data_IF_181370293712
#
_entry.id   IF_181370293712
#
_cell.length_a   1.000
_cell.length_b   1.000
_cell.length_c   1.000
_cell.angle_alpha   90.00
_cell.angle_beta   90.00
_cell.angle_gamma   90.00
#
_symmetry.space_group_name_H-M   'P 1'
#
loop_
_entity.id
_entity.type
_entity.pdbx_description
1 polymer ?
#
# COMPACT_ATOMS: atom_id res chain seq x y z
N UNK A 1 17.98 -13.52 7.79
CA UNK A 1 17.40 -12.29 7.48
C UNK A 1 19.10 -11.44 6.71
N UNK A 2 18.54 -11.03 5.71
CA UNK A 2 19.18 -10.17 4.57
C UNK A 2 18.60 -8.35 5.44
N UNK A 3 19.17 -8.56 6.92
CA UNK A 3 18.96 -7.20 7.45
C UNK A 3 19.93 -6.11 6.99
N UNK A 4 20.45 -6.37 6.20
CA UNK A 4 20.69 -5.13 5.20
C UNK A 4 19.90 -4.27 4.20
N UNK A 5 18.99 -4.97 3.69
CA UNK A 5 17.68 -4.31 2.92
C UNK A 5 16.72 -3.58 3.52
N UNK A 6 16.45 -3.86 4.94
CA UNK A 6 15.58 -3.56 6.07
C UNK A 6 16.20 -1.70 6.85
N UNK A 7 17.39 -2.58 6.85
CA UNK A 7 18.20 -0.66 7.39
C UNK A 7 18.28 0.32 6.24
N UNK A 8 18.42 -0.07 4.50
CA UNK A 8 18.53 0.74 3.61
C UNK A 8 17.45 1.03 4.01
N UNK A 9 16.17 1.04 3.77
CA UNK A 9 14.79 1.00 3.93
C UNK A 9 14.49 2.27 5.08
N UNK A 10 15.49 2.29 6.11
CA UNK A 10 15.19 3.19 6.83
C UNK A 10 16.04 4.59 6.24
N UNK A 11 16.39 4.41 5.14
CA UNK A 11 16.99 6.31 4.32
C UNK A 11 16.10 6.85 4.14
N UNK A 12 15.01 6.21 3.38
CA UNK A 12 14.27 6.80 2.57
C UNK A 12 13.06 7.34 3.42
N UNK A 13 12.08 8.30 2.52
CA UNK A 13 10.86 8.43 2.65
C UNK A 13 9.84 7.39 2.28
N UNK A 14 9.50 6.77 2.88
CA UNK A 14 8.74 5.41 1.60
C UNK A 14 7.13 6.62 1.40
N UNK A 15 6.60 6.28 0.08
CA UNK A 15 5.44 6.71 -0.54
C UNK A 15 4.52 5.80 -0.69
N UNK A 16 3.70 4.92 -0.15
CA UNK A 16 2.57 3.89 -0.49
C UNK A 16 1.70 4.58 -1.46
N UNK A 17 1.11 3.97 -2.62
CA UNK A 17 0.01 4.18 -3.09
C UNK A 17 -0.77 2.82 -3.79
N UNK A 18 -2.04 3.42 -2.69
CA UNK A 18 -3.31 2.28 -2.83
C UNK A 18 -4.60 3.01 -3.78
N UNK A 19 -4.88 1.59 -4.72
CA UNK A 19 -6.01 1.87 -5.70
C UNK A 19 -6.53 0.67 -6.31
N UNK A 20 -7.30 0.49 -6.99
CA UNK A 20 -7.97 -0.45 -8.11
C UNK A 20 -6.62 -1.15 -8.52
N UNK A 21 -6.79 -2.41 -8.71
CA UNK A 21 -5.76 -2.93 -9.73
C UNK A 21 -6.64 -3.12 -11.13
N UNK A 22 -6.43 -4.20 -11.98
CA UNK A 22 -6.86 -4.08 -13.36
C UNK A 22 -8.22 -3.74 -13.61
N UNK A 23 -9.15 -3.69 -12.64
CA UNK A 23 -11.03 -3.57 -12.99
C UNK A 23 -10.86 -1.61 -12.56
N UNK A 24 -9.67 -1.31 -12.47
CA UNK A 24 -9.56 0.37 -12.93
C UNK A 24 -9.53 0.96 -14.66
N UNK A 25 -11.11 1.11 -14.95
CA UNK A 25 -10.92 2.16 -16.22
C UNK A 25 -10.17 2.86 -17.16
N UNK A 26 -9.85 3.33 -16.10
CA UNK A 26 -9.18 4.98 -16.34
C UNK A 26 -7.74 5.03 -16.79
N UNK A 27 -7.39 5.39 -18.19
CA UNK A 27 -5.91 6.22 -18.09
C UNK A 27 -4.64 6.07 -16.87
N UNK A 28 -3.92 5.27 -16.89
CA UNK A 28 -3.08 5.42 -15.92
C UNK A 28 -2.38 6.94 -16.03
N UNK A 29 -1.27 7.19 -17.34
CA UNK A 29 -1.48 8.62 -17.42
C UNK A 29 -1.89 9.77 -16.71
N UNK A 30 -3.18 10.33 -16.62
CA UNK A 30 -3.87 11.99 -15.79
C UNK A 30 -3.67 11.02 -14.38
N UNK A 31 -4.38 9.82 -14.25
CA UNK A 31 -4.29 9.25 -12.81
C UNK A 31 -2.60 9.65 -11.69
N UNK A 32 -1.81 8.84 -12.55
CA UNK A 32 -0.49 9.48 -12.30
C UNK A 32 -0.07 10.83 -11.85
N UNK A 33 -0.15 11.30 -13.26
CA UNK A 33 0.21 13.30 -12.68
C UNK A 33 -0.42 13.75 -12.00
N UNK A 34 -1.93 13.21 -11.66
CA UNK A 34 -2.44 14.03 -10.64
C UNK A 34 -2.07 13.61 -9.40
N UNK A 35 -1.44 12.20 -8.74
CA UNK A 35 -1.13 11.88 -7.96
C UNK A 35 0.19 12.37 -7.61
N UNK A 36 1.04 12.47 -8.61
CA UNK A 36 2.27 13.12 -8.45
C UNK A 36 2.26 14.28 -8.08
N UNK A 37 1.49 15.01 -8.66
CA UNK A 37 1.49 17.03 -8.43
C UNK A 37 0.88 16.79 -7.08
N UNK A 38 0.23 16.17 -6.11
CA UNK A 38 -0.73 15.77 -4.54
C UNK A 38 0.56 15.75 -4.14
N UNK A 39 1.68 14.67 -4.26
CA UNK A 39 2.70 14.41 -3.52
C UNK A 39 3.46 15.64 -2.99
N UNK A 40 3.15 16.14 -4.27
CA UNK A 40 4.45 17.69 -4.42
C UNK A 40 3.92 18.46 -3.79
N UNK A 41 2.62 18.58 -3.48
CA UNK A 41 1.90 19.53 -2.52
C UNK A 41 2.13 19.51 -1.23
N UNK A 42 1.83 18.10 -0.81
CA UNK A 42 2.23 17.60 0.12
C UNK A 42 3.07 17.75 1.08
N UNK A 43 4.01 17.27 0.05
CA UNK A 43 5.92 17.86 0.81
C UNK A 43 6.13 19.01 0.99
N UNK A 44 5.30 20.13 0.27
CA UNK A 44 5.84 21.33 0.04
C UNK A 44 4.84 22.08 1.59
N UNK A 45 3.85 21.33 2.44
CA UNK A 45 3.13 21.80 3.38
C UNK A 45 4.26 20.99 4.85
N UNK A 46 4.50 19.53 4.35
CA UNK A 46 5.21 18.96 5.70
C UNK A 46 6.65 17.76 4.67
N UNK A 47 7.41 19.00 4.72
CA UNK A 47 9.09 18.62 4.05
C UNK A 47 9.53 17.69 4.65
N UNK A 48 10.27 16.84 4.11
CA UNK A 48 10.92 15.74 4.19
C UNK A 48 12.26 15.53 3.65
N UNK A 49 13.78 15.41 4.38
CA UNK A 49 15.05 15.65 3.61
C UNK A 49 15.30 14.64 3.09
N UNK A 50 14.34 13.42 3.33
CA UNK A 50 14.89 11.78 3.09
C UNK A 50 14.36 11.77 1.73
N UNK A 51 15.39 11.08 0.62
CA UNK A 51 14.89 11.06 -0.26
C UNK A 51 13.53 9.40 -0.60
N UNK A 52 12.89 10.09 -1.82
CA UNK A 52 11.35 9.40 -1.60
C UNK A 52 11.58 7.82 -2.39
N UNK A 53 11.15 6.62 -1.88
CA UNK A 53 11.23 5.69 -2.45
C UNK A 53 9.30 5.70 -2.90
N UNK A 54 8.79 4.99 -4.11
CA UNK A 54 7.55 4.68 -4.09
C UNK A 54 7.92 2.79 -3.34
N UNK A 55 6.58 2.96 -2.74
CA UNK A 55 6.86 1.51 -2.24
C UNK A 55 5.95 0.72 -2.82
N UNK A 56 5.68 -0.33 -3.33
CA UNK A 56 4.84 -1.38 -4.01
C UNK A 56 4.41 -2.53 -3.46
N UNK A 57 3.32 -3.38 -3.70
CA UNK A 57 2.95 -4.62 -2.72
C UNK A 57 3.02 -5.76 -4.03
N UNK A 58 3.78 -5.79 -4.48
CA UNK A 58 4.09 -6.97 -5.50
C UNK A 58 2.73 -7.27 -6.74
N UNK A 59 2.04 -6.09 -6.98
CA UNK A 59 0.83 -6.53 -8.07
C UNK A 59 1.46 -7.10 -9.30
N UNK A 60 1.38 -7.93 -10.26
CA UNK A 60 1.92 -7.98 -11.85
C UNK A 60 1.73 -6.43 -12.29
N UNK A 61 2.48 -6.21 -13.36
CA UNK A 61 2.59 -5.19 -14.33
C UNK A 61 1.51 -5.48 -15.10
N UNK A 62 0.32 -4.84 -15.23
CA UNK A 62 -0.84 -4.44 -15.99
C UNK A 62 -1.14 -3.46 -16.73
N UNK A 63 -2.03 -3.31 -17.91
CA UNK A 63 -2.14 -2.12 -19.01
C UNK A 63 -2.78 -0.82 -17.63
N UNK A 64 -3.68 -0.87 -17.05
CA UNK A 64 -4.63 -0.12 -16.20
C UNK A 64 -4.20 -0.56 -14.52
N UNK A 65 -4.88 0.42 -13.70
CA UNK A 65 -4.95 0.28 -12.62
C UNK A 65 -3.51 0.62 -11.61
N UNK A 66 -3.31 -0.18 -10.57
CA UNK A 66 -2.12 0.41 -9.50
C UNK A 66 -1.29 0.10 -9.91
N UNK A 67 -0.47 -0.96 -10.55
CA UNK A 67 0.39 -1.30 -11.33
C UNK A 67 0.95 -0.82 -12.45
N UNK A 68 0.01 -0.40 -13.11
CA UNK A 68 0.23 0.75 -14.24
C UNK A 68 0.98 2.37 -13.74
N UNK A 69 0.14 2.23 -13.35
CA UNK A 69 -0.19 4.06 -12.03
C UNK A 69 1.51 4.19 -11.66
N UNK A 70 2.01 3.15 -10.74
CA UNK A 70 3.20 3.23 -9.72
C UNK A 70 4.23 3.68 -10.67
N UNK A 71 4.59 2.86 -11.31
CA UNK A 71 5.40 3.52 -12.40
C UNK A 71 5.71 5.06 -13.04
N UNK A 72 4.65 5.24 -13.32
CA UNK A 72 4.19 6.89 -14.25
C UNK A 72 4.69 7.51 -12.88
N UNK A 73 4.00 7.42 -11.84
CA UNK A 73 4.42 8.18 -10.74
C UNK A 73 5.79 8.49 -10.15
N UNK A 74 6.67 7.05 -9.92
CA UNK A 74 7.52 6.99 -9.95
C UNK A 74 8.57 8.04 -10.83
N UNK A 75 8.97 7.60 -12.22
CA UNK A 75 8.96 8.71 -13.39
C UNK A 75 8.85 10.05 -13.41
N UNK A 76 7.83 10.50 -12.91
CA UNK A 76 7.32 12.10 -12.54
C UNK A 76 7.74 12.23 -11.29
N UNK A 77 8.30 11.43 -10.88
CA UNK A 77 8.86 12.60 -8.85
C UNK A 77 10.52 12.05 -9.20
N UNK A 78 10.82 11.24 -9.86
CA UNK A 78 12.45 10.86 -10.41
C UNK A 78 12.61 10.19 -9.04
N UNK A 79 11.87 9.35 -9.00
CA UNK A 79 12.12 8.18 -7.59
C UNK A 79 12.82 6.73 -8.11
N UNK A 80 13.00 6.74 -7.49
CA UNK A 80 13.10 4.34 -7.42
C UNK A 80 12.17 3.78 -6.62
N UNK A 81 11.79 2.60 -6.91
CA UNK A 81 10.45 1.96 -6.12
C UNK A 81 11.33 0.87 -5.07
N UNK A 82 10.73 0.82 -4.47
CA UNK A 82 11.19 -0.40 -3.01
C UNK A 82 9.66 -1.90 -3.48
N UNK A 83 9.94 -2.36 -3.14
CA UNK A 83 8.75 -3.75 -3.26
C UNK A 83 8.92 -4.50 -2.27
N UNK A 84 7.58 -4.93 -1.63
CA UNK A 84 7.45 -5.53 -0.31
C UNK A 84 6.69 -6.89 -1.30
N UNK A 85 7.29 -7.81 -0.59
CA UNK A 85 6.10 -9.29 -1.25
C UNK A 85 5.47 -10.14 -0.17
N UNK A 86 4.55 -10.84 -0.47
CA UNK A 86 4.37 -11.71 0.61
C UNK A 86 5.10 -12.96 -0.10
N UNK A 87 5.66 -13.33 1.36
CA UNK A 87 6.68 -14.72 1.34
C UNK A 87 6.19 -16.26 0.34
N UNK A 88 6.72 -16.96 -0.40
CA UNK A 88 6.15 -18.19 -0.69
C UNK A 88 5.18 -18.96 -0.47
N UNK A 89 5.77 -19.57 0.91
CA UNK A 89 4.72 -19.77 1.96
C UNK A 89 3.54 -19.58 2.11
N UNK A 90 3.20 -18.10 2.11
CA UNK A 90 1.73 -17.53 1.77
C UNK A 90 1.20 -17.49 0.46
N UNK A 91 1.82 -16.97 -0.80
CA UNK A 91 1.49 -17.05 -1.92
C UNK A 91 2.80 -17.11 -2.93
N UNK A 92 3.51 -18.33 -3.24
CA UNK A 92 4.49 -18.63 -3.73
C UNK A 92 4.24 -17.88 -5.38
N UNK A 93 2.78 -17.32 -5.81
CA UNK A 93 2.79 -16.87 -7.19
C UNK A 93 3.06 -15.22 -7.16
N UNK A 94 3.15 -14.66 -5.76
CA UNK A 94 3.24 -13.33 -5.60
C UNK A 94 4.40 -12.87 -5.81
N UNK A 95 5.19 -13.18 -5.67
CA UNK A 95 7.06 -13.00 -5.64
C UNK A 95 7.59 -12.54 -6.98
N UNK A 96 7.27 -14.10 -7.99
CA UNK A 96 7.65 -13.82 -8.72
C UNK A 96 7.04 -13.32 -10.34
N UNK A 97 5.58 -12.59 -9.59
CA UNK A 97 5.11 -12.33 -10.78
C UNK A 97 4.80 -10.41 -10.10
N UNK A 98 5.57 -10.16 -9.41
CA UNK A 98 5.62 -9.35 -8.63
C UNK A 98 7.05 -8.02 -9.92
N UNK A 99 6.49 -6.56 -10.47
CA UNK A 99 7.00 -6.02 -11.34
C UNK A 99 7.94 -5.30 -10.49
N UNK A 100 9.64 -5.69 -11.43
CA UNK A 100 10.75 -4.85 -10.62
C UNK A 100 11.23 -3.98 -11.24
N UNK A 101 10.80 -3.55 -12.33
CA UNK A 101 11.65 -2.57 -13.07
C UNK A 101 11.49 -1.21 -11.55
N UNK A 102 13.31 -0.50 -11.94
CA UNK A 102 13.46 0.21 -11.18
C UNK A 102 12.84 -0.10 -9.97
N UNK A 103 12.95 -1.05 -9.15
CA UNK A 103 13.16 -1.31 -8.10
C UNK A 103 14.72 -1.30 -6.97
N UNK A 104 15.01 -0.57 -6.73
CA UNK A 104 16.35 -0.83 -6.17
C UNK A 104 16.08 -1.58 -4.73
N UNK A 105 15.25 -1.76 -4.21
CA UNK A 105 14.89 -2.49 -2.80
C UNK A 105 13.92 -3.27 -2.73
N UNK A 106 14.47 -4.48 -1.84
CA UNK A 106 13.08 -5.74 -2.12
C UNK A 106 13.26 -6.19 -0.66
N UNK A 107 12.07 -6.02 -0.15
CA UNK A 107 11.88 -7.07 1.59
C UNK A 107 10.86 -8.06 1.04
N UNK A 108 10.96 -9.35 2.64
CA UNK A 108 9.61 -10.06 2.10
C UNK A 108 8.55 -9.35 3.54
N UNK A 109 7.57 -9.68 3.22
CA UNK A 109 6.32 -9.81 4.11
C UNK A 109 7.05 -10.19 6.31
N UNK A 110 7.58 -10.96 5.83
CA UNK A 110 8.22 -11.70 7.38
C UNK A 110 8.93 -10.82 7.67
N UNK A 111 10.02 -10.37 6.41
CA UNK A 111 10.85 -9.14 7.50
C UNK A 111 10.37 -7.26 8.05
N UNK A 112 9.18 -7.31 7.52
CA UNK A 112 8.82 -6.56 8.06
C UNK A 112 7.78 -6.87 9.19
N UNK A 113 7.04 -8.18 9.20
CA UNK A 113 6.61 -8.25 10.75
C UNK A 113 7.55 -8.65 11.93
N UNK A 114 8.87 -9.48 11.33
CA UNK A 114 9.80 -9.23 12.54
C UNK A 114 10.06 -7.89 13.10
N UNK A 115 10.22 -6.76 12.24
CA UNK A 115 10.68 -5.16 13.14
C UNK A 115 9.49 -4.98 13.23
N UNK A 116 8.26 -4.87 13.04
CA UNK A 116 7.12 -4.81 14.18
C UNK A 116 7.27 -5.33 14.89
N UNK A 117 6.82 -6.71 15.53
CA UNK A 117 6.97 -7.29 16.74
C UNK A 117 8.22 -6.58 17.34
N UNK A 118 9.29 -6.71 17.17
CA UNK A 118 10.53 -6.01 17.57
C UNK A 118 10.58 -4.54 18.06
N UNK A 119 9.33 -3.83 17.86
CA UNK A 119 9.84 -2.54 18.68
C UNK A 119 8.43 -2.56 19.10
N UNK A 120 7.18 -2.77 18.49
CA UNK A 120 6.14 -3.19 19.94
C UNK A 120 5.85 -4.36 19.62
N UNK A 121 5.90 -5.44 20.55
CA UNK A 121 5.01 -6.49 20.84
C UNK A 121 3.61 -6.67 20.55
N UNK A 122 3.03 -7.48 19.87
CA UNK A 122 1.49 -7.85 19.48
C UNK A 122 1.23 -6.57 18.90
N UNK A 123 1.60 -5.96 18.00
CA UNK A 123 1.38 -4.88 16.67
C UNK A 123 0.65 -6.10 15.42
N UNK A 124 1.50 -6.93 15.35
CA UNK A 124 0.74 -7.97 14.24
C UNK A 124 -0.10 -8.39 14.75
N UNK A 125 -0.43 -9.21 15.86
CA UNK A 125 -1.71 -9.89 16.01
C UNK A 125 -2.97 -8.35 16.54
N UNK A 126 -2.79 -7.10 16.84
CA UNK A 126 -3.89 -6.57 16.33
C UNK A 126 -3.72 -6.33 14.98
N UNK A 127 -3.47 -6.38 14.06
CA UNK A 127 -3.38 -5.82 12.83
C UNK A 127 -4.45 -6.68 12.21
N UNK A 128 -4.13 -8.47 12.67
CA UNK A 128 -4.30 -10.11 12.28
C UNK A 128 -6.19 -9.23 12.79
N UNK A 129 -6.11 -9.33 13.93
CA UNK A 129 -7.17 -9.04 14.59
C UNK A 129 -8.34 -7.92 14.11
N UNK A 130 -7.54 -7.03 13.69
CA UNK A 130 -8.53 -5.68 12.99
C UNK A 130 -9.07 -6.40 11.78
N UNK A 131 -7.93 -6.83 10.98
CA UNK A 131 -8.43 -7.63 9.13
C UNK A 131 -9.52 -8.46 9.32
N UNK A 132 -9.36 -9.37 10.37
CA UNK A 132 -9.90 -10.59 10.82
C UNK A 132 -12.04 -9.83 10.92
N UNK A 133 -11.54 -8.98 11.39
CA UNK A 133 -12.87 -8.56 12.33
C UNK A 133 -13.63 -7.81 11.30
N UNK A 134 -12.63 -6.89 10.07
CA UNK A 134 -12.97 -6.10 9.05
C UNK A 134 -13.63 -6.93 8.02
N UNK A 135 -12.75 -8.20 8.01
CA UNK A 135 -13.47 -9.31 6.82
C UNK A 135 -14.84 -9.97 7.46
N UNK A 136 -15.23 -10.02 8.50
CA UNK A 136 -16.08 -10.62 8.69
C UNK A 136 -17.43 -9.71 8.55
N UNK A 137 -17.26 -8.52 9.47
CA UNK A 137 -18.06 -7.53 8.89
C UNK A 137 -18.79 -7.02 7.19
N UNK A 138 -17.41 -7.36 6.54
CA UNK A 138 -18.02 -6.64 5.15
C UNK A 138 -18.60 -8.10 4.68
N UNK A 139 -17.90 -9.76 5.00
CA UNK A 139 -18.83 -10.93 4.68
C UNK A 139 -20.44 -10.56 5.13
N UNK A 140 -20.43 -10.06 5.91
CA UNK A 140 -22.30 -9.98 6.89
C UNK A 140 -22.83 -8.99 5.93
N UNK A 141 -22.08 -7.65 5.50
CA UNK A 141 -22.48 -6.69 4.56
C UNK A 141 -22.95 -7.50 3.48
N UNK A 142 -22.23 -8.16 2.86
CA UNK A 142 -22.34 -8.71 1.26
C UNK A 142 -23.56 -10.12 1.17
N UNK A 143 -23.68 -10.63 2.51
CA UNK A 143 -24.92 -11.49 2.75
C UNK A 143 -26.13 -11.32 2.96
N UNK A 144 -26.01 -9.75 3.33
CA UNK A 144 -27.18 -8.84 3.43
C UNK A 144 -27.54 -8.58 1.86
N UNK A 145 -26.71 -8.39 0.91
CA UNK A 145 -26.90 -8.35 -0.22
C UNK A 145 -27.20 -9.25 -0.87
N UNK A 146 -27.07 -10.70 -0.74
CA UNK A 146 -27.28 -11.51 -1.23
C UNK A 146 -26.01 -12.13 -2.10
N UNK A 147 -24.93 -11.31 -1.68
CA UNK A 147 -23.29 -11.80 -2.16
C UNK A 147 -22.26 -12.84 -1.46
N UNK A 148 -21.77 -13.33 -2.04
CA UNK A 148 -21.15 -14.44 -1.98
C UNK A 148 -19.76 -13.67 -0.76
N UNK A 149 -19.35 -14.52 -0.13
CA UNK A 149 -18.11 -13.93 1.40
C UNK A 149 -16.88 -13.39 0.37
N UNK A 150 -16.41 -12.51 0.85
CA UNK A 150 -14.87 -12.18 0.21
C UNK A 150 -13.84 -13.42 0.07
N UNK A 151 -13.15 -13.42 -1.03
CA UNK A 151 -12.38 -14.45 -1.43
C UNK A 151 -11.48 -14.41 -0.29
N UNK A 152 -10.77 -15.82 0.05
CA UNK A 152 -9.68 -15.82 0.95
C UNK A 152 -8.60 -15.06 0.66
N UNK A 153 -7.88 -14.56 -0.41
CA UNK A 153 -6.81 -13.72 -0.55
C UNK A 153 -6.69 -12.13 0.15
N UNK A 154 -7.95 -11.46 0.44
CA UNK A 154 -8.15 -10.27 0.87
C UNK A 154 -7.78 -10.36 1.87
N UNK A 155 -7.30 -11.58 3.34
CA UNK A 155 -6.85 -11.12 4.12
C UNK A 155 -5.36 -11.37 3.90
N UNK A 156 -4.78 -11.73 3.29
CA UNK A 156 -2.99 -12.00 2.98
C UNK A 156 -2.87 -10.63 2.38
N UNK A 157 -3.40 -10.36 0.93
CA UNK A 157 -3.85 -8.81 0.62
C UNK A 157 -4.00 -7.40 1.75
N UNK A 158 -4.94 -7.39 2.53
CA UNK A 158 -4.72 -6.57 3.13
C UNK A 158 -4.03 -6.59 4.68
N UNK A 159 -3.59 -7.21 5.04
CA UNK A 159 -2.76 -7.69 6.09
C UNK A 159 -0.83 -6.97 5.34
N UNK A 160 -0.40 -7.85 4.20
CA UNK A 160 0.69 -6.84 3.30
C UNK A 160 0.17 -5.13 3.16
N UNK A 161 -0.60 -4.95 2.95
CA UNK A 161 -0.66 -3.59 2.88
C UNK A 161 -0.66 -2.84 4.21
N UNK A 162 -1.69 -3.66 4.97
CA UNK A 162 -1.05 -2.47 6.49
C UNK A 162 -0.13 -2.41 7.30
N UNK A 163 0.53 -3.92 7.31
CA UNK A 163 1.92 -4.19 7.73
C UNK A 163 3.11 -3.46 7.06
N UNK A 164 2.74 -3.29 5.84
CA UNK A 164 4.13 -2.13 5.17
C UNK A 164 3.41 -1.22 5.47
N UNK A 165 2.59 -0.25 5.43
CA UNK A 165 2.78 0.81 6.03
C UNK A 165 3.01 1.18 7.66
N UNK A 166 2.63 0.06 8.35
CA UNK A 166 2.87 0.44 10.08
C UNK A 166 4.33 0.15 9.90
N UNK A 167 5.37 -0.65 9.50
CA UNK A 167 6.67 -1.26 9.06
C UNK A 167 7.19 -0.10 8.82
N UNK A 168 6.91 0.35 7.84
CA UNK A 168 7.55 1.45 6.72
C UNK A 168 7.49 3.29 7.54
N UNK A 169 5.98 2.68 8.46
CA UNK A 169 6.43 4.45 9.07
C UNK A 169 7.31 4.40 10.67
N UNK A 170 7.34 2.84 11.24
CA UNK A 170 8.19 2.43 12.39
C UNK A 170 9.70 2.97 11.57
N UNK A 171 9.83 2.15 10.77
CA UNK A 171 11.30 2.19 10.53
C UNK A 171 12.16 3.22 10.00
N UNK A 172 11.04 4.26 9.10
CA UNK A 172 11.45 5.49 7.90
C UNK A 172 11.08 6.67 9.26
N UNK A 173 10.46 6.62 10.32
CA UNK A 173 10.23 7.62 11.08
C UNK A 173 9.11 8.95 10.37
N UNK A 174 8.52 8.16 9.57
CA UNK A 174 7.25 8.54 8.76
C UNK A 174 6.91 7.79 7.27
N UNK A 175 5.94 8.41 6.48
CA UNK A 175 5.30 8.16 5.35
C UNK A 175 4.45 8.91 4.95
N UNK A 176 4.37 8.56 3.43
CA UNK A 176 3.28 9.25 3.03
C UNK A 176 2.34 8.50 2.52
N UNK A 177 1.20 7.99 2.20
CA UNK A 177 0.27 7.28 1.62
C UNK A 177 -0.59 7.91 0.54
N UNK A 178 -1.43 7.82 -0.53
CA UNK A 178 -1.52 8.33 -1.50
C UNK A 178 -2.81 7.43 -2.07
N UNK A 179 -4.19 7.75 -2.13
CA UNK A 179 -5.40 7.13 -3.23
C UNK A 179 -5.28 7.50 -4.36
N UNK A 180 -5.60 6.77 -5.36
CA UNK A 180 -5.53 6.98 -6.57
C UNK A 180 -7.18 7.01 -7.08
N UNK A 181 -7.97 7.01 -6.01
CA UNK A 181 -9.47 7.60 -6.08
C UNK A 181 -9.71 8.45 -4.96
N UNK A 182 -11.45 8.60 -4.93
CA UNK A 182 -11.66 9.81 -4.17
C UNK A 182 -12.33 8.98 -3.06
N UNK A 183 -13.24 7.80 -3.28
CA UNK A 183 -13.94 6.78 -2.96
C UNK A 183 -13.71 5.86 -3.24
N UNK A 184 -12.93 5.05 -2.04
CA UNK A 184 -13.09 3.73 -1.89
C UNK A 184 -14.06 2.70 -2.24
N UNK A 185 -14.04 1.37 -2.98
CA UNK A 185 -14.98 0.91 -2.90
C UNK A 185 -15.53 -0.14 -1.17
N UNK A 186 -15.78 -0.15 -1.02
CA UNK A 186 -16.40 -0.80 0.80
C UNK A 186 -15.87 -2.47 0.73
N UNK A 187 -15.65 -3.15 -0.75
CA UNK A 187 -15.10 -4.06 -0.70
C UNK A 187 -13.79 -4.64 -1.66
N UNK A 188 -13.34 -3.34 -1.46
CA UNK A 188 -11.86 -3.46 -2.36
C UNK A 188 -10.59 -3.98 -1.30
N UNK A 189 -9.47 -4.33 -1.64
CA UNK A 189 -8.61 -4.73 -0.65
C UNK A 189 -7.89 -3.62 0.13
N UNK A 190 -8.19 -2.46 -0.72
CA UNK A 190 -7.83 -1.17 -0.76
C UNK A 190 -8.93 -0.20 0.68
N UNK A 191 -10.05 -0.43 1.00
CA UNK A 191 -10.70 0.04 2.05
C UNK A 191 -10.40 -0.62 3.38
N UNK A 192 -9.02 -1.60 3.29
CA UNK A 192 -8.53 -2.12 4.81
C UNK A 192 -7.79 -0.76 5.33
N UNK A 193 -7.53 0.35 4.56
CA UNK A 193 -6.61 1.58 5.22
C UNK A 193 -6.59 1.97 5.82
N UNK A 194 -8.07 2.23 6.49
CA UNK A 194 -8.27 2.88 7.94
C UNK A 194 -8.20 1.98 9.24
N UNK A 195 -7.29 0.90 8.96
CA UNK A 195 -6.76 -0.08 10.30
C UNK A 195 -5.76 0.26 10.50
N UNK A 196 -5.05 0.83 10.34
CA UNK A 196 -3.59 1.41 10.38
C UNK A 196 -3.15 3.13 11.20
N UNK A 197 -4.72 3.49 10.35
CA UNK A 197 -4.83 5.02 10.90
C UNK A 197 -6.08 4.52 12.19
N UNK A 198 -6.46 3.56 12.73
CA UNK A 198 -7.42 3.38 13.68
C UNK A 198 -6.73 2.82 14.76
N UNK A 199 -5.50 1.91 14.57
CA UNK A 199 -4.65 1.16 15.51
C UNK A 199 -3.42 2.59 15.78
N UNK A 200 -3.28 3.48 15.50
CA UNK A 200 -2.77 4.66 15.59
C UNK A 200 -1.28 4.80 15.01
N UNK A 201 -0.79 3.59 13.83
CA UNK A 201 -0.04 2.83 13.63
C UNK A 201 0.95 4.32 11.98
N UNK A 202 -0.30 5.00 11.61
CA UNK A 202 -0.30 5.95 10.74
C UNK A 202 -1.03 7.32 10.99
N UNK A 203 -0.74 8.31 11.12
CA UNK A 203 -1.24 9.63 11.37
C UNK A 203 -2.46 10.06 10.26
N UNK A 204 -3.53 10.44 10.61
CA UNK A 204 -3.93 10.97 9.30
C UNK A 204 -3.27 11.97 8.23
N UNK A 205 -2.48 12.57 9.26
CA UNK A 205 -1.80 14.15 8.09
C UNK A 205 -0.31 13.29 7.18
N UNK A 206 -0.33 11.76 7.19
CA UNK A 206 0.71 11.03 6.35
C UNK A 206 -0.41 10.51 5.01
N UNK A 207 -1.69 10.96 5.19
CA UNK A 207 -2.79 10.50 4.15
C UNK A 207 -2.76 11.45 2.99
N UNK A 208 -2.69 11.49 1.92
CA UNK A 208 -3.07 12.28 0.83
C UNK A 208 -3.99 12.30 -0.72
N UNK A 209 -5.45 12.79 0.01
CA UNK A 209 -6.60 12.75 -0.83
C UNK A 209 -6.28 12.80 -2.65
N UNK A 210 -6.87 11.92 -3.19
CA UNK A 210 -7.11 12.00 -4.23
C UNK A 210 -8.47 13.20 -4.31
N UNK A 211 -8.42 14.02 -6.07
CA UNK A 211 -9.79 15.20 -5.99
C UNK A 211 -9.68 15.18 -7.61
N UNK A 212 -9.51 14.08 -8.59
CA UNK A 212 -9.66 14.17 -9.76
C UNK A 212 -10.60 13.72 -9.91
N UNK A 213 -12.28 14.59 -10.74
CA UNK A 213 -12.97 14.32 -11.40
C UNK A 213 -13.38 12.71 -11.69
N UNK A 214 -14.77 12.49 -11.23
CA UNK A 214 -15.44 11.03 -11.20
C UNK A 214 -15.52 11.08 -12.84
N UNK A 215 -15.27 10.46 -13.65
CA UNK A 215 -15.92 10.12 -14.88
C UNK A 215 -17.10 9.99 -14.84
N UNK A 216 -18.33 10.48 -15.43
CA UNK A 216 -19.74 10.61 -15.22
C UNK A 216 -19.60 8.82 -16.85
N UNK A 217 -20.58 8.09 -15.56
CA UNK A 217 -20.99 6.94 -16.25
C UNK A 217 -21.69 7.01 -18.01
#
# INVERSE_FOLDING_TARGET
MNQQHLLALGRYHPVVIEGMGGFDSRDPRPVAASIAQRLRRHWQNKPTDKPKLIVIQGDPLEERGISAITPLVAAELSASRGLVCLDEAIADYHAPNADRNNVILEVRYSQLTEVLNHHQPDTLQRLEARVDRAISEKNHQRSAMGKAPLKSYFRDFALLQEVTKAACHQLCGGITVAHTAREIHPFSVTSFYTISLELGLVKADDLVSYSGAVPSP
#
